data_IF_905378521937
#
_entry.id   IF_905378521937
#
_cell.length_a   1.000
_cell.length_b   1.000
_cell.length_c   1.000
_cell.angle_alpha   90.00
_cell.angle_beta   90.00
_cell.angle_gamma   90.00
#
_symmetry.space_group_name_H-M   'P 1'
#
loop_
_entity.id
_entity.type
_entity.pdbx_description
1 polymer ?
#
# COMPACT_ATOMS: atom_id res chain seq x y z
N UNK A 1 20.25 3.61 2.83
CA UNK A 1 20.24 4.72 2.46
C UNK A 1 18.03 4.64 3.08
N UNK A 2 17.99 5.11 3.89
CA UNK A 2 16.52 5.47 3.66
C UNK A 2 16.10 6.85 3.17
N UNK A 3 15.46 6.74 2.11
CA UNK A 3 14.63 7.84 1.33
C UNK A 3 13.08 8.15 1.96
N UNK A 4 12.94 9.42 2.33
CA UNK A 4 12.10 9.74 2.50
C UNK A 4 11.30 10.77 1.64
N UNK A 5 10.27 10.88 1.04
CA UNK A 5 9.56 11.80 0.24
C UNK A 5 8.34 12.12 1.34
N UNK A 6 7.88 13.75 0.57
CA UNK A 6 6.08 14.46 1.41
C UNK A 6 5.90 15.04 0.27
N UNK A 7 4.67 15.07 0.06
CA UNK A 7 3.68 15.82 -0.47
C UNK A 7 2.63 16.57 -0.13
N UNK A 8 2.00 17.21 -0.33
CA UNK A 8 1.10 17.66 0.23
C UNK A 8 -0.02 18.64 -1.24
N UNK A 9 -0.70 18.63 -1.59
CA UNK A 9 -1.86 18.79 -2.42
C UNK A 9 -1.61 18.99 -3.82
N UNK A 10 -1.04 17.77 -4.26
CA UNK A 10 0.01 17.46 -5.78
C UNK A 10 -1.28 17.15 -6.43
N UNK A 11 -1.45 17.27 -7.64
CA UNK A 11 -2.47 16.90 -8.50
C UNK A 11 -2.19 15.11 -9.32
N UNK A 12 -0.78 14.67 -8.89
CA UNK A 12 -0.30 13.83 -9.13
C UNK A 12 1.39 13.36 -9.20
N UNK A 13 1.13 12.00 -8.23
CA UNK A 13 2.09 11.84 -7.90
C UNK A 13 2.90 9.94 -8.32
N UNK A 14 3.75 10.43 -9.26
CA UNK A 14 3.88 8.80 -9.94
C UNK A 14 5.42 8.74 -9.11
N UNK A 15 5.83 7.86 -8.13
CA UNK A 15 6.95 7.37 -7.59
C UNK A 15 7.62 5.74 -7.69
N UNK A 16 8.92 5.77 -8.43
CA UNK A 16 9.11 3.90 -9.01
C UNK A 16 10.44 3.75 -8.07
N UNK A 17 10.76 3.05 -6.80
CA UNK A 17 11.65 2.86 -6.39
C UNK A 17 11.88 1.20 -7.04
N UNK A 18 13.58 1.34 -7.80
CA UNK A 18 13.75 -0.23 -8.16
C UNK A 18 14.30 -0.61 -7.57
N UNK A 19 15.09 -0.22 -6.51
CA UNK A 19 15.94 -1.15 -5.54
C UNK A 19 16.00 0.02 -3.51
N UNK A 20 16.12 -0.45 -3.06
CA UNK A 20 15.72 0.15 -1.69
C UNK A 20 15.63 -1.03 -0.39
N UNK A 21 16.65 -0.47 0.96
CA UNK A 21 16.52 -1.37 2.25
C UNK A 21 14.99 -0.50 2.78
N UNK A 22 15.09 0.87 2.50
CA UNK A 22 14.12 1.47 3.92
C UNK A 22 13.36 2.52 2.62
N UNK A 23 12.04 2.47 2.46
CA UNK A 23 11.32 4.05 2.20
C UNK A 23 10.15 4.25 2.80
N UNK A 24 10.08 5.32 3.09
CA UNK A 24 9.26 6.17 3.50
C UNK A 24 8.69 7.03 2.69
N UNK A 25 6.81 7.15 2.50
CA UNK A 25 6.16 8.38 1.78
C UNK A 25 5.34 8.60 2.39
N UNK A 26 4.88 9.83 2.63
CA UNK A 26 3.67 10.71 3.62
C UNK A 26 3.18 11.76 2.61
N UNK A 27 2.20 11.16 2.12
CA UNK A 27 1.09 11.91 1.23
C UNK A 27 -0.36 12.94 1.98
N UNK A 28 -1.04 13.98 1.39
CA UNK A 28 -1.73 14.92 2.15
C UNK A 28 -2.28 15.42 1.37
N UNK A 29 -3.90 15.46 1.02
CA UNK A 29 -4.45 15.99 0.12
C UNK A 29 -4.29 15.82 -0.98
N UNK A 30 -3.76 14.56 -1.22
CA UNK A 30 -3.22 14.72 -3.10
C UNK A 30 -4.42 14.00 -4.22
N UNK A 31 -4.43 14.20 -5.17
CA UNK A 31 -5.75 13.76 -6.28
C UNK A 31 -5.06 12.08 -6.93
N UNK A 32 -4.00 12.00 -7.54
CA UNK A 32 -3.79 10.67 -7.66
C UNK A 32 -2.34 9.93 -7.13
N UNK A 33 -2.45 9.33 -6.81
CA UNK A 33 -0.73 8.35 -6.26
C UNK A 33 -0.77 7.03 -6.54
N UNK A 34 0.26 7.35 -7.49
CA UNK A 34 1.05 5.61 -8.23
C UNK A 34 2.39 5.60 -7.57
N UNK A 35 2.53 4.19 -6.92
CA UNK A 35 3.95 3.82 -6.68
C UNK A 35 3.83 2.23 -7.18
N UNK A 36 5.31 2.40 -7.22
CA UNK A 36 5.82 1.19 -7.72
C UNK A 36 7.22 0.87 -6.80
N UNK A 37 6.94 -0.61 -6.23
CA UNK A 37 8.26 -1.40 -4.95
C UNK A 37 8.81 -2.30 -5.78
N UNK A 38 9.70 -2.36 -6.66
CA UNK A 38 10.27 -3.23 -7.98
C UNK A 38 10.94 -4.21 -6.68
N UNK A 39 12.22 -4.08 -6.07
CA UNK A 39 12.50 -4.91 -5.22
C UNK A 39 12.83 -3.81 -3.48
N UNK A 40 12.52 -4.30 -2.37
CA UNK A 40 13.06 -3.93 -1.21
C UNK A 40 12.19 -4.09 -0.03
N UNK A 41 13.19 -3.93 1.30
CA UNK A 41 12.57 -4.72 2.55
C UNK A 41 12.09 -4.50 3.09
N UNK A 42 11.92 -2.83 3.30
CA UNK A 42 10.48 -2.33 4.60
C UNK A 42 10.10 -0.99 3.99
N UNK A 43 9.05 -0.88 4.14
CA UNK A 43 8.44 0.41 3.10
C UNK A 43 7.24 0.88 4.06
N UNK A 44 7.08 2.17 4.56
CA UNK A 44 6.12 2.69 5.14
C UNK A 44 5.63 3.46 3.87
N UNK A 45 3.90 3.70 3.97
CA UNK A 45 3.48 4.33 2.99
C UNK A 45 2.58 5.34 4.40
N UNK A 46 2.00 6.56 4.49
CA UNK A 46 1.61 7.12 5.65
C UNK A 46 0.58 7.64 4.39
N UNK A 47 -0.54 8.29 4.00
CA UNK A 47 -1.46 8.95 3.18
C UNK A 47 -2.69 9.50 4.36
N UNK A 48 -3.09 10.52 3.92
CA UNK A 48 -4.58 11.05 4.66
C UNK A 48 -5.29 12.07 3.47
N UNK A 49 -6.34 11.61 3.15
CA UNK A 49 -7.48 12.43 2.84
C UNK A 49 -6.62 12.95 1.10
N UNK A 50 -6.30 11.72 0.84
CA UNK A 50 -6.26 11.37 -0.61
C UNK A 50 -7.33 10.53 -1.74
N UNK A 51 -7.42 11.16 -2.72
CA UNK A 51 -8.57 10.62 -3.80
C UNK A 51 -8.33 9.41 -4.00
N UNK A 52 -7.63 9.15 -5.02
CA UNK A 52 -7.19 7.44 -5.52
C UNK A 52 -5.28 7.34 -5.08
N UNK A 53 -5.48 6.02 -4.76
CA UNK A 53 -4.05 5.70 -4.36
C UNK A 53 -4.01 3.90 -4.62
N UNK A 54 -2.67 4.09 -5.92
CA UNK A 54 -2.30 2.66 -6.44
C UNK A 54 -0.98 2.63 -5.77
N UNK A 55 -0.88 1.10 -5.38
CA UNK A 55 0.18 0.26 -4.61
C UNK A 55 0.58 -0.31 -5.15
N UNK A 56 1.76 -0.93 -5.65
CA UNK A 56 2.34 -2.13 -6.36
C UNK A 56 3.47 -2.53 -5.62
N UNK A 57 3.66 -3.76 -4.99
CA UNK A 57 4.74 -4.04 -4.69
C UNK A 57 5.33 -5.32 -5.22
N UNK A 58 6.34 -5.57 -5.81
CA UNK A 58 6.92 -6.56 -6.56
C UNK A 58 7.59 -7.77 -6.23
N UNK A 59 8.71 -7.34 -5.29
CA UNK A 59 9.09 -8.38 -4.26
C UNK A 59 8.86 -7.28 -2.95
N UNK A 60 9.30 -7.88 -1.66
CA UNK A 60 9.76 -7.07 -1.15
C UNK A 60 9.31 -8.20 0.33
N UNK A 61 9.72 -7.60 1.67
CA UNK A 61 9.76 -8.66 3.31
C UNK A 61 8.62 -7.81 3.96
N UNK A 62 9.03 -6.33 3.80
CA UNK A 62 7.62 -5.55 5.06
C UNK A 62 7.10 -4.95 4.76
N UNK A 63 6.11 -4.40 4.48
CA UNK A 63 5.45 -3.05 3.95
C UNK A 63 4.15 -2.83 5.21
N UNK A 64 4.32 -1.78 5.54
CA UNK A 64 3.15 -0.70 6.04
C UNK A 64 2.38 -0.02 5.64
N UNK A 65 1.52 -0.30 5.62
CA UNK A 65 0.43 0.96 4.94
C UNK A 65 -0.66 1.70 6.42
N UNK A 66 -0.87 2.78 6.39
CA UNK A 66 -1.42 3.43 7.21
C UNK A 66 -2.28 4.57 6.08
N UNK A 67 -3.73 4.46 6.48
CA UNK A 67 -4.52 5.45 5.36
C UNK A 67 -5.78 5.56 6.47
N UNK A 68 -5.90 7.04 5.75
CA UNK A 68 -7.26 7.59 7.03
C UNK A 68 -7.69 8.79 5.69
N UNK A 69 -9.18 8.45 5.58
CA UNK A 69 -9.90 9.58 4.58
C UNK A 69 -9.74 9.60 3.51
N UNK A 70 -9.24 8.13 2.97
CA UNK A 70 -8.81 8.01 1.35
C UNK A 70 -9.96 7.89 0.61
N UNK A 71 -10.47 7.66 -0.27
CA UNK A 71 -11.02 7.17 -1.25
C UNK A 71 -11.31 6.15 -1.79
N UNK A 72 -10.26 5.96 -2.43
CA UNK A 72 -10.25 4.63 -3.37
C UNK A 72 -8.60 4.35 -3.37
N UNK A 73 -8.81 2.91 -2.33
CA UNK A 73 -7.06 2.34 -2.23
C UNK A 73 -6.94 1.28 -2.81
N UNK A 74 -6.03 0.67 -3.80
CA UNK A 74 -5.18 -0.34 -4.62
C UNK A 74 -4.12 -0.67 -4.06
N UNK A 75 -4.49 -1.67 -3.47
CA UNK A 75 -3.00 -2.37 -3.45
C UNK A 75 -2.66 -4.10 -3.72
N UNK A 76 -1.44 -4.02 -4.83
CA UNK A 76 -1.37 -5.48 -4.93
C UNK A 76 0.13 -5.86 -4.99
N UNK A 77 0.24 -6.63 -4.31
CA UNK A 77 1.09 -7.42 -3.76
C UNK A 77 1.72 -8.97 -4.59
N UNK A 78 2.94 -8.88 -5.43
CA UNK A 78 2.88 -9.77 -6.35
C UNK A 78 4.07 -10.87 -5.25
N UNK A 79 4.68 -10.60 -4.80
CA UNK A 79 5.91 -11.74 -3.96
C UNK A 79 6.16 -10.69 -2.64
N UNK A 80 6.17 -11.25 -1.47
CA UNK A 80 6.47 -11.20 -0.39
C UNK A 80 6.24 -11.81 1.00
N UNK A 81 6.40 -11.25 2.03
CA UNK A 81 6.60 -11.83 3.38
C UNK A 81 5.95 -10.96 5.02
N UNK A 82 5.50 -9.99 4.88
CA UNK A 82 4.81 -9.19 6.15
C UNK A 82 4.26 -7.96 5.74
N UNK A 83 3.38 -8.22 6.08
CA UNK A 83 2.00 -6.74 5.76
C UNK A 83 1.26 -6.67 6.60
N UNK A 84 1.37 -5.69 7.02
CA UNK A 84 0.42 -4.75 7.96
C UNK A 84 -0.28 -3.48 7.49
N UNK A 85 -1.34 -3.49 7.08
CA UNK A 85 -2.35 -2.54 6.68
C UNK A 85 -3.30 -2.02 7.48
N UNK A 86 -3.50 -0.69 8.01
CA UNK A 86 -4.19 -0.04 8.65
C UNK A 86 -4.99 1.26 8.23
N UNK A 87 -6.05 1.17 8.38
CA UNK A 87 -7.11 1.90 7.19
C UNK A 87 -8.27 2.30 8.46
N UNK A 88 -8.56 4.29 8.17
CA UNK A 88 -9.44 4.60 9.12
C UNK A 88 -10.33 5.54 8.30
N UNK A 89 -11.48 5.37 7.65
CA UNK A 89 -12.41 6.46 7.58
C UNK A 89 -12.18 6.14 5.97
N UNK A 90 -11.46 5.14 5.43
CA UNK A 90 -11.75 5.36 3.89
C UNK A 90 -12.55 4.54 2.98
N UNK A 91 -13.38 5.03 2.11
CA UNK A 91 -14.39 4.88 0.76
C UNK A 91 -14.20 3.06 0.69
N UNK A 92 -13.23 2.71 -0.32
CA UNK A 92 -12.87 1.72 -1.02
C UNK A 92 -11.62 1.36 -0.53
N UNK A 93 -11.57 -0.16 -0.29
CA UNK A 93 -10.26 -0.48 -0.17
C UNK A 93 -9.94 -1.78 -1.10
N UNK A 94 -9.06 -2.15 -2.11
CA UNK A 94 -8.86 -3.47 -2.56
C UNK A 94 -7.28 -3.95 -2.51
N UNK A 95 -6.73 -5.28 -1.82
CA UNK A 95 -6.47 -5.55 -2.25
C UNK A 95 -5.60 -7.15 -2.42
N UNK A 96 -5.28 -7.17 -3.41
CA UNK A 96 -4.46 -8.31 -4.15
C UNK A 96 -3.25 -8.60 -3.74
N UNK A 97 -3.19 -9.86 -3.64
CA UNK A 97 -1.47 -10.92 -3.77
C UNK A 97 -1.86 -12.24 -4.62
N UNK A 98 -0.62 -12.19 -5.59
CA UNK A 98 -0.21 -12.83 -6.51
C UNK A 98 0.31 -13.37 -6.00
N UNK A 99 1.09 -14.13 -5.10
CA UNK A 99 1.90 -15.11 -4.66
C UNK A 99 2.66 -14.93 -3.18
N UNK A 100 2.70 -15.51 -2.36
CA UNK A 100 3.53 -14.92 -0.81
C UNK A 100 3.33 -16.19 -0.10
N UNK A 101 3.63 -16.16 1.36
CA UNK A 101 3.86 -17.02 2.48
C UNK A 101 3.66 -16.16 3.46
N UNK A 102 2.69 -16.39 4.55
CA UNK A 102 2.48 -15.67 5.45
C UNK A 102 1.93 -13.78 5.64
N UNK A 103 0.55 -13.74 5.45
CA UNK A 103 -0.12 -12.47 5.77
C UNK A 103 -0.45 -12.39 7.01
N UNK A 104 -0.08 -11.21 7.97
CA UNK A 104 -0.84 -11.01 8.94
C UNK A 104 -1.62 -9.75 9.11
N UNK A 105 -2.77 -9.77 8.62
CA UNK A 105 -3.74 -9.39 8.30
C UNK A 105 -4.16 -8.43 9.66
N UNK A 106 -3.40 -7.46 10.33
CA UNK A 106 -4.42 -6.50 11.54
C UNK A 106 -5.41 -5.71 11.19
N UNK A 107 -6.47 -6.40 10.86
CA UNK A 107 -7.75 -5.41 10.37
C UNK A 107 -8.49 -4.29 11.59
N UNK A 108 -8.30 -3.47 10.99
CA UNK A 108 -9.39 -2.27 12.19
C UNK A 108 -10.00 -1.49 11.44
N UNK A 109 -11.16 -2.20 11.03
CA UNK A 109 -12.26 -1.51 10.23
C UNK A 109 -13.52 -0.99 11.26
N UNK A 110 -13.79 0.43 10.33
CA UNK A 110 -14.90 1.20 10.53
C UNK A 110 -15.18 1.66 9.03
N UNK A 111 -16.57 1.26 8.71
CA UNK A 111 -16.85 1.37 7.07
C UNK A 111 -16.18 1.58 5.85
N UNK A 112 -16.94 1.68 4.70
CA UNK A 112 -17.84 0.31 4.22
C UNK A 112 -17.49 -0.23 3.07
N UNK A 113 -18.18 -1.02 2.80
CA UNK A 113 -18.31 -2.12 1.65
C UNK A 113 -16.40 -2.62 1.26
N UNK A 114 -16.49 -3.65 1.41
CA UNK A 114 -15.03 -4.23 1.31
C UNK A 114 -15.04 -5.85 0.44
N UNK A 115 -14.65 -5.60 -0.51
CA UNK A 115 -14.35 -7.15 -1.40
C UNK A 115 -12.73 -7.44 -1.00
N UNK A 116 -12.72 -8.45 -0.58
CA UNK A 116 -11.49 -9.24 -0.17
C UNK A 116 -11.03 -10.23 -0.96
N UNK A 117 -10.31 -10.28 -2.05
CA UNK A 117 -10.56 -11.41 -3.66
C UNK A 117 -9.19 -12.37 -2.68
N UNK A 118 -9.04 -13.21 -1.77
CA UNK A 118 -7.98 -13.70 -1.54
C UNK A 118 -8.05 -15.00 -2.93
N UNK A 119 -7.52 -14.57 -3.90
CA UNK A 119 -7.12 -16.25 -4.60
C UNK A 119 -5.83 -16.45 -3.97
N UNK A 120 -6.22 -17.39 -3.01
CA UNK A 120 -4.68 -18.37 -2.53
C UNK A 120 -4.94 -19.67 -2.70
N UNK A 121 -4.38 -19.87 -4.17
CA UNK A 121 -3.62 -20.70 -4.81
C UNK A 121 -2.86 -21.71 -4.26
N UNK A 122 -3.01 -21.99 -2.86
CA UNK A 122 -2.00 -23.15 -2.97
C UNK A 122 -1.70 -23.81 -3.71
N UNK A 123 -0.60 -23.67 -4.62
CA UNK A 123 0.38 -24.85 -5.40
C UNK A 123 1.11 -25.54 -4.29
N UNK A 124 0.64 -26.58 -4.00
CA UNK A 124 0.84 -28.07 -3.20
C UNK A 124 2.45 -28.25 -3.71
#
# INVERSE_FOLDING_TARGET
>A
IIKTLESTEDEDIMITFTTGQHHTLESTEDEDIMITFTTGQHHTLESTEDEDIMITFTTGQHHTLESTEDEDIMITFTTGQHHTLESTEDEDIMITFTAGQHHKDTRVYRRRRHNIYKDSMCIV
#
